data_IF_431258031945
#
_entry.id   IF_431258031945
#
_cell.length_a   1.000
_cell.length_b   1.000
_cell.length_c   1.000
_cell.angle_alpha   90.00
_cell.angle_beta   90.00
_cell.angle_gamma   90.00
#
_symmetry.space_group_name_H-M   'P 1'
#
loop_
_entity.id
_entity.type
_entity.pdbx_description
1 polymer ?
#
# COMPACT_ATOMS: atom_id res chain seq x y z
N UNK A 1 -23.06 24.43 9.47
CA UNK A 1 -23.90 23.83 8.76
C UNK A 1 -23.29 22.52 7.92
N UNK A 2 -21.85 22.53 7.25
CA UNK A 2 -21.06 21.44 6.64
C UNK A 2 -20.76 20.93 7.65
N UNK A 3 -19.99 21.19 9.10
CA UNK A 3 -19.26 20.77 9.83
C UNK A 3 -20.30 19.76 10.28
N UNK A 4 -21.89 20.03 10.58
CA UNK A 4 -22.38 19.42 11.45
C UNK A 4 -23.01 18.33 10.67
N UNK A 5 -23.57 18.41 9.15
CA UNK A 5 -23.70 17.28 8.07
C UNK A 5 -22.27 16.08 8.05
N UNK A 6 -21.36 17.12 7.92
CA UNK A 6 -20.04 15.91 8.22
C UNK A 6 -19.66 15.24 9.60
N UNK A 7 -20.07 16.14 10.90
CA UNK A 7 -20.02 15.66 11.77
C UNK A 7 -21.62 14.03 11.73
N UNK A 8 -22.34 14.31 11.14
CA UNK A 8 -23.45 13.56 11.27
C UNK A 8 -23.32 11.99 10.55
N UNK A 9 -22.43 12.42 8.80
CA UNK A 9 -21.86 11.67 8.03
C UNK A 9 -21.05 10.99 9.19
N UNK A 10 -20.61 11.32 9.73
CA UNK A 10 -19.10 10.14 10.52
C UNK A 10 -19.68 9.34 11.34
N UNK A 11 -20.59 9.87 11.78
CA UNK A 11 -21.42 8.95 13.12
C UNK A 11 -22.05 7.97 12.62
N UNK A 12 -22.80 8.08 11.52
CA UNK A 12 -23.87 6.88 11.09
C UNK A 12 -23.26 6.93 9.91
N UNK A 13 -22.04 6.76 9.98
CA UNK A 13 -21.26 6.20 8.13
C UNK A 13 -22.27 5.78 7.17
N UNK A 14 -23.28 6.83 6.92
CA UNK A 14 -24.24 6.80 5.68
C UNK A 14 -24.12 8.15 4.98
N UNK A 15 -23.62 7.94 3.77
CA UNK A 15 -23.25 9.20 2.97
C UNK A 15 -24.86 9.76 2.68
N UNK A 16 -25.26 10.78 1.92
CA UNK A 16 -26.34 11.70 1.81
C UNK A 16 -27.04 10.74 0.97
N UNK A 17 -26.63 9.98 -0.19
CA UNK A 17 -27.04 9.56 -0.97
C UNK A 17 -28.06 8.72 -0.47
N UNK A 18 -27.67 7.63 0.37
CA UNK A 18 -27.79 6.62 0.92
C UNK A 18 -28.84 7.38 2.05
N UNK A 19 -28.47 7.62 2.67
CA UNK A 19 -29.96 8.18 3.72
C UNK A 19 -30.82 9.04 2.77
N UNK A 20 -31.07 9.84 1.50
CA UNK A 20 -32.03 9.84 0.98
C UNK A 20 -32.82 8.82 0.09
N UNK A 21 -32.11 8.16 0.09
CA UNK A 21 -32.75 7.04 -1.08
C UNK A 21 -33.78 6.13 -0.35
N UNK A 22 -33.78 6.13 0.65
CA UNK A 22 -34.41 5.40 0.94
C UNK A 22 -36.47 5.91 1.75
N UNK A 23 -36.63 7.64 2.32
CA UNK A 23 -37.17 8.21 2.47
C UNK A 23 -38.50 8.68 1.35
N UNK A 24 -39.74 8.58 1.78
CA UNK A 24 -41.04 8.59 1.29
C UNK A 24 -41.48 10.38 1.50
N UNK A 25 -41.14 10.97 1.99
CA UNK A 25 -41.89 11.87 2.51
C UNK A 25 -40.50 13.46 2.64
N UNK A 26 -40.13 13.59 1.13
CA UNK A 26 -39.05 14.42 0.79
C UNK A 26 -39.98 15.46 0.65
N UNK A 27 -39.02 16.84 0.85
CA UNK A 27 -39.25 18.24 0.46
C UNK A 27 -39.34 18.32 -0.94
N UNK A 28 -40.66 18.97 -1.38
CA UNK A 28 -40.76 19.31 -3.09
C UNK A 28 -39.24 20.11 -3.52
N UNK A 29 -39.09 19.25 -4.88
CA UNK A 29 -37.88 19.44 -5.03
C UNK A 29 -35.85 19.30 -4.27
N UNK A 30 -36.05 18.49 -3.45
CA UNK A 30 -35.32 17.74 -2.69
C UNK A 30 -34.85 16.77 -3.76
N UNK A 31 -33.80 16.86 -4.58
CA UNK A 31 -33.20 16.27 -5.15
C UNK A 31 -31.26 15.80 -4.30
N UNK A 32 -30.85 14.98 -4.90
CA UNK A 32 -29.62 14.19 -3.94
C UNK A 32 -28.74 14.88 -4.74
N UNK A 33 -28.54 15.71 -6.38
CA UNK A 33 -27.79 16.29 -7.00
C UNK A 33 -27.59 17.51 -6.39
N UNK A 34 -28.98 18.58 -5.89
CA UNK A 34 -29.05 19.51 -5.28
C UNK A 34 -28.70 19.50 -3.72
N UNK A 35 -27.97 18.87 -2.82
CA UNK A 35 -27.69 18.64 -1.81
C UNK A 35 -26.13 18.38 -1.75
N UNK A 36 -25.71 17.42 -2.48
CA UNK A 36 -24.38 17.34 -2.91
C UNK A 36 -24.13 19.20 -3.26
N UNK A 37 -24.76 19.61 -4.05
CA UNK A 37 -24.29 20.78 -4.60
C UNK A 37 -24.06 21.71 -3.24
N UNK A 38 -25.27 22.15 -2.45
CA UNK A 38 -25.11 22.84 -1.43
C UNK A 38 -24.03 22.51 -0.22
N UNK A 39 -23.53 21.58 -0.32
CA UNK A 39 -23.08 21.02 0.68
C UNK A 39 -21.16 21.00 0.24
N UNK A 40 -20.62 20.26 -0.91
CA UNK A 40 -19.36 20.39 -1.67
C UNK A 40 -19.54 21.13 -2.99
N UNK A 41 -20.30 21.76 -3.45
CA UNK A 41 -20.49 22.23 -4.70
C UNK A 41 -20.58 24.35 -4.53
N UNK A 42 -20.67 24.81 -5.36
CA UNK A 42 -20.10 26.23 -5.14
C UNK A 42 -21.56 27.26 -4.16
N UNK A 43 -22.68 26.23 -4.04
CA UNK A 43 -23.88 26.97 -3.55
C UNK A 43 -23.26 27.00 -2.10
N UNK A 44 -23.27 28.23 -1.29
CA UNK A 44 -23.45 28.70 -0.08
C UNK A 44 -24.63 28.43 0.84
N UNK A 45 -25.31 28.54 0.16
CA UNK A 45 -26.72 28.35 0.68
C UNK A 45 -27.64 27.28 0.18
N UNK A 46 -28.31 26.71 1.22
CA UNK A 46 -29.41 25.65 1.55
C UNK A 46 -30.61 26.83 2.16
N UNK A 47 -31.54 25.69 1.43
CA UNK A 47 -33.00 26.19 2.12
C UNK A 47 -33.31 25.88 3.46
N UNK A 48 -33.64 26.68 4.44
CA UNK A 48 -34.02 26.04 5.59
C UNK A 48 -34.81 24.90 6.43
N UNK A 49 -35.98 24.96 5.42
CA UNK A 49 -36.51 23.57 5.62
C UNK A 49 -35.81 22.09 4.83
N UNK A 50 -34.73 22.28 3.69
CA UNK A 50 -33.80 21.32 3.73
C UNK A 50 -33.30 20.99 4.42
N UNK A 51 -32.57 22.17 5.46
CA UNK A 51 -31.60 21.47 6.24
C UNK A 51 -32.37 20.85 7.45
N UNK A 52 -33.31 21.65 7.76
CA UNK A 52 -34.08 20.81 9.22
C UNK A 52 -34.52 19.25 8.97
N UNK A 53 -34.97 18.96 7.46
CA UNK A 53 -35.41 17.57 7.18
C UNK A 53 -34.10 16.89 7.27
N UNK A 54 -32.71 17.53 6.89
CA UNK A 54 -31.97 16.74 6.77
C UNK A 54 -31.08 16.04 8.32
N UNK A 55 -31.18 17.04 9.22
CA UNK A 55 -30.93 17.38 10.59
C UNK A 55 -31.63 16.24 11.36
N UNK A 56 -33.56 16.14 11.04
CA UNK A 56 -33.79 15.30 11.62
C UNK A 56 -33.60 13.38 11.18
N UNK A 57 -33.39 13.98 9.93
CA UNK A 57 -33.75 12.36 8.99
C UNK A 57 -32.02 12.00 9.76
N UNK A 58 -30.12 12.55 9.91
CA UNK A 58 -29.72 12.29 10.56
C UNK A 58 -29.88 11.94 11.64
N UNK A 59 -30.45 12.66 12.59
CA UNK A 59 -30.68 12.37 14.27
C UNK A 59 -31.25 11.23 13.96
N UNK A 60 -32.63 10.61 13.70
CA UNK A 60 -33.31 9.20 13.46
C UNK A 60 -32.47 8.09 13.03
N UNK A 61 -30.92 8.07 12.93
CA UNK A 61 -30.30 7.17 12.57
C UNK A 61 -29.47 6.87 13.46
N UNK A 62 -29.16 5.56 13.83
CA UNK A 62 -28.06 4.64 14.97
C UNK A 62 -26.88 5.32 14.26
N UNK A 63 -26.49 5.11 15.59
CA UNK A 63 -24.73 5.61 15.32
C UNK A 63 -24.00 4.09 14.50
N UNK A 64 -23.67 4.36 13.55
CA UNK A 64 -22.94 3.59 12.59
C UNK A 64 -23.60 2.88 11.59
N UNK A 65 -24.87 3.57 11.60
CA UNK A 65 -26.39 3.03 10.54
C UNK A 65 -25.80 2.44 9.40
N UNK A 66 -25.06 3.18 8.59
CA UNK A 66 -24.21 3.21 7.59
C UNK A 66 -23.38 2.00 7.02
N UNK A 67 -22.71 1.51 8.87
CA UNK A 67 -21.22 0.44 8.82
C UNK A 67 -22.30 -0.78 8.88
N UNK A 68 -23.58 -1.12 8.80
CA UNK A 68 -24.39 -2.17 8.62
C UNK A 68 -23.79 -3.00 7.88
N UNK A 69 -23.17 -3.93 7.61
CA UNK A 69 -22.42 -4.60 6.47
C UNK A 69 -23.14 -5.67 6.54
N UNK A 70 -23.85 -6.06 7.35
CA UNK A 70 -24.72 -7.51 7.31
C UNK A 70 -25.45 -7.92 7.03
N UNK A 71 -25.72 -7.11 5.53
CA UNK A 71 -25.67 -7.39 4.48
C UNK A 71 -25.04 -7.89 3.56
N UNK A 72 -23.90 -7.28 2.98
CA UNK A 72 -22.85 -7.60 2.49
C UNK A 72 -21.90 -8.97 3.18
N UNK A 73 -22.02 -8.42 4.59
CA UNK A 73 -21.69 -10.62 5.51
C UNK A 73 -22.59 -11.58 4.63
N UNK A 74 -24.08 -11.39 4.67
CA UNK A 74 -25.05 -12.13 3.60
C UNK A 74 -24.83 -12.57 2.35
N UNK A 75 -23.96 -11.49 1.36
CA UNK A 75 -23.77 -12.31 0.43
C UNK A 75 -21.99 -12.77 0.18
N UNK A 76 -21.55 -12.80 1.40
CA UNK A 76 -19.81 -13.11 0.79
C UNK A 76 -19.05 -11.69 0.96
N UNK A 77 -19.13 -11.05 1.10
CA UNK A 77 -18.34 -9.90 1.02
C UNK A 77 -18.13 -8.75 2.16
N UNK A 78 -16.94 -8.43 2.51
CA UNK A 78 -16.37 -7.57 3.66
C UNK A 78 -15.99 -6.12 3.28
N UNK A 79 -16.28 -5.14 3.39
CA UNK A 79 -15.33 -3.76 3.26
C UNK A 79 -14.16 -3.84 3.65
N UNK A 80 -13.16 -3.37 3.00
CA UNK A 80 -11.89 -2.93 3.43
C UNK A 80 -12.01 -1.73 4.46
N UNK A 81 -13.00 -0.59 4.07
CA UNK A 81 -13.32 0.50 5.24
C UNK A 81 -14.11 0.22 6.75
N UNK A 82 -14.24 -1.27 6.97
CA UNK A 82 -14.43 -1.71 7.80
C UNK A 82 -13.85 -1.64 8.91
N UNK A 83 -13.71 -1.92 10.71
CA UNK A 83 -12.75 -2.20 10.87
C UNK A 83 -12.00 -2.98 11.16
N UNK A 84 -12.68 -4.49 10.89
CA UNK A 84 -12.14 -5.85 10.21
C UNK A 84 -11.18 -5.58 9.01
N UNK A 85 -11.86 -4.57 8.23
CA UNK A 85 -11.00 -4.59 6.55
C UNK A 85 -9.65 -3.70 6.97
N UNK A 86 -9.63 -2.57 7.64
CA UNK A 86 -8.91 -1.86 8.63
C UNK A 86 -7.62 -2.70 8.80
N UNK A 87 -7.85 -3.51 10.14
CA UNK A 87 -7.07 -4.13 10.34
C UNK A 87 -6.53 -5.10 9.40
N UNK A 88 -6.88 -5.91 9.07
CA UNK A 88 -5.88 -6.51 7.64
C UNK A 88 -5.14 -5.60 6.89
N UNK A 89 -5.48 -4.36 6.46
CA UNK A 89 -4.67 -3.43 5.83
C UNK A 89 -3.71 -3.19 7.32
N UNK A 90 -3.83 -2.88 7.83
CA UNK A 90 -2.86 -2.35 9.34
C UNK A 90 -1.56 -3.72 9.36
N UNK A 91 -2.24 -4.96 9.42
CA UNK A 91 -1.49 -6.26 9.27
C UNK A 91 -0.38 -6.33 8.33
N UNK A 92 -1.05 -6.03 7.10
CA UNK A 92 -0.22 -6.02 5.82
C UNK A 92 0.87 -4.81 5.60
N UNK A 93 0.39 -3.71 5.87
CA UNK A 93 1.62 -2.69 6.49
C UNK A 93 2.60 -2.90 7.45
N UNK A 94 1.73 -3.29 8.05
CA UNK A 94 3.10 -3.61 9.14
C UNK A 94 3.92 -5.06 8.89
N UNK A 95 3.53 -6.14 8.28
CA UNK A 95 4.37 -6.62 7.63
C UNK A 95 5.29 -6.21 6.32
N UNK A 96 5.03 -5.63 5.70
CA UNK A 96 5.70 -4.75 4.86
C UNK A 96 6.07 -5.65 3.33
N UNK A 97 5.58 -6.77 3.09
CA UNK A 97 5.99 -7.98 1.78
C UNK A 97 4.67 -7.17 0.85
N UNK A 98 5.91 -7.86 -0.47
CA UNK A 98 5.04 -7.18 -1.81
C UNK A 98 3.66 -8.16 -1.74
N UNK A 99 2.32 -7.55 -2.62
CA UNK A 99 1.55 -8.93 -3.31
C UNK A 99 2.02 -9.36 -3.70
N UNK A 100 3.13 -9.86 -4.62
CA UNK A 100 3.67 -10.89 -5.30
C UNK A 100 4.13 -11.40 -4.31
N UNK A 101 4.97 -11.69 -3.51
CA UNK A 101 5.73 -12.54 -2.29
C UNK A 101 4.36 -13.04 -1.81
N UNK A 102 3.09 -12.38 -1.86
CA UNK A 102 2.14 -13.07 -0.77
C UNK A 102 1.69 -13.57 -1.49
N UNK A 103 1.12 -13.42 -2.62
CA UNK A 103 0.71 -14.55 -3.69
C UNK A 103 1.79 -16.35 -3.99
N UNK A 104 2.38 -15.64 -4.08
CA UNK A 104 4.17 -16.65 -4.53
C UNK A 104 3.38 -17.70 -3.46
N UNK A 105 3.62 -17.07 -1.95
CA UNK A 105 4.03 -17.69 -0.65
C UNK A 105 2.37 -18.62 -0.25
N UNK A 106 1.30 -18.16 -0.37
CA UNK A 106 0.09 -18.65 -0.38
C UNK A 106 -1.12 -18.66 -1.90
N UNK A 107 -0.65 -19.66 -2.69
CA UNK A 107 -1.37 -19.78 -4.01
C UNK A 107 -2.72 -20.25 -3.71
N UNK A 108 -3.14 -20.50 -2.43
CA UNK A 108 -4.89 -19.98 -2.30
C UNK A 108 -5.47 -18.82 -2.44
N UNK A 109 -4.68 -18.00 -2.52
CA UNK A 109 -4.97 -16.28 -2.43
C UNK A 109 -5.33 -16.44 -4.54
N UNK A 110 -6.85 -16.33 -4.33
CA UNK A 110 -7.19 -16.66 -5.68
C UNK A 110 -7.03 -14.45 -6.05
N UNK A 111 -7.26 -13.86 -5.49
CA UNK A 111 -6.38 -12.14 -5.99
C UNK A 111 -5.48 -12.39 -6.59
N UNK A 112 -5.07 -11.51 -7.53
CA UNK A 112 -3.88 -11.19 -8.19
C UNK A 112 -3.38 -10.08 -7.55
N UNK A 113 -1.96 -9.93 -7.45
CA UNK A 113 -1.32 -8.68 -6.76
C UNK A 113 -1.84 -7.65 -7.17
N UNK A 114 -2.33 -7.15 -8.14
CA UNK A 114 -2.51 -5.81 -8.52
C UNK A 114 -4.13 -5.88 -8.06
N UNK A 115 -5.10 -6.75 -7.91
CA UNK A 115 -6.22 -6.62 -6.44
C UNK A 115 -5.86 -6.55 -5.37
N UNK A 116 -5.16 -6.98 -5.18
CA UNK A 116 -4.67 -7.06 -3.65
C UNK A 116 -4.27 -5.90 -2.87
N UNK A 117 -2.99 -5.02 -4.23
CA UNK A 117 -2.84 -3.69 -4.35
C UNK A 117 -3.83 -2.51 -4.33
N UNK A 118 -5.02 -2.94 -4.73
CA UNK A 118 -6.20 -1.81 -4.80
C UNK A 118 -6.81 -1.80 -3.44
N UNK A 119 -6.85 -3.19 -3.08
CA UNK A 119 -7.44 -3.07 -1.26
C UNK A 119 -7.07 -2.96 -0.56
N UNK A 120 -5.17 -3.12 -0.25
CA UNK A 120 -4.66 -2.12 0.50
C UNK A 120 -4.76 -0.49 0.46
N UNK A 121 -4.63 -0.52 -1.01
CA UNK A 121 -4.93 1.39 -0.94
C UNK A 121 -5.59 2.17 -1.24
N UNK A 122 -7.05 0.87 -0.62
CA UNK A 122 -8.59 1.47 -0.21
C UNK A 122 -9.41 2.02 -1.76
N UNK A 123 -8.47 1.43 -3.30
CA UNK A 123 -8.67 1.45 -4.27
C UNK A 123 -10.00 1.01 -4.77
N UNK A 124 -10.33 -0.50 -4.01
CA UNK A 124 -11.45 -1.13 -3.78
C UNK A 124 -11.74 -1.73 -2.51
N UNK A 125 -13.07 -0.98 -2.21
CA UNK A 125 -13.91 -0.72 -1.24
C UNK A 125 -14.47 -2.33 -0.57
N UNK A 126 -14.35 -3.22 -1.55
CA UNK A 126 -15.04 -4.44 -1.13
C UNK A 126 -14.53 -6.03 -1.84
N UNK A 127 -14.60 -6.76 -0.51
CA UNK A 127 -13.74 -7.81 -0.80
C UNK A 127 -14.55 -9.17 -0.87
N UNK A 128 -14.09 -10.53 -1.44
CA UNK A 128 -14.64 -11.80 -1.36
C UNK A 128 -14.62 -12.26 0.39
N UNK A 129 -15.65 -12.45 1.26
CA UNK A 129 -15.19 -12.76 2.54
C UNK A 129 -14.35 -14.13 2.63
N UNK A 130 -14.55 -14.95 1.62
CA UNK A 130 -13.42 -16.11 1.78
C UNK A 130 -12.12 -15.74 1.29
N UNK A 131 -12.16 -15.09 0.69
CA UNK A 131 -10.83 -14.04 0.07
C UNK A 131 -10.06 -13.23 1.48
N UNK A 132 -10.96 -12.74 2.19
CA UNK A 132 -10.41 -12.02 3.56
C UNK A 132 -10.15 -13.03 4.06
N UNK A 133 -10.95 -14.06 4.63
CA UNK A 133 -10.32 -15.28 5.75
C UNK A 133 -8.99 -15.45 4.78
N UNK A 134 -8.76 -16.16 4.28
CA UNK A 134 -8.00 -16.55 3.22
C UNK A 134 -6.17 -15.54 3.29
N UNK A 135 -6.35 -14.28 3.08
CA UNK A 135 -4.89 -13.17 3.39
C UNK A 135 -5.29 -12.97 5.29
N UNK A 136 -5.98 -12.58 5.68
CA UNK A 136 -6.71 -13.00 7.11
C UNK A 136 -5.45 -13.93 7.81
N UNK A 137 -5.75 -14.86 7.23
CA UNK A 137 -4.49 -16.30 7.34
C UNK A 137 -3.41 -16.19 7.42
N UNK A 138 -3.28 -16.25 6.40
CA UNK A 138 -1.71 -16.01 5.83
C UNK A 138 -1.11 -14.68 6.32
N UNK A 139 -1.75 -13.35 6.66
CA UNK A 139 -0.41 -12.64 7.29
C UNK A 139 -0.69 -12.91 8.96
N UNK A 140 -1.71 -13.85 9.39
CA UNK A 140 -1.49 -14.20 10.54
C UNK A 140 0.16 -15.17 10.52
N UNK A 141 0.03 -15.87 10.05
CA UNK A 141 1.08 -17.29 9.55
C UNK A 141 2.36 -16.26 9.31
N UNK A 142 2.22 -15.18 8.64
CA UNK A 142 3.65 -14.95 8.01
C UNK A 142 4.00 -13.63 9.61
N UNK A 143 2.97 -13.37 10.33
CA UNK A 143 3.46 -12.87 11.49
C UNK A 143 3.90 -14.35 12.72
N UNK A 144 3.76 -15.21 12.60
CA UNK A 144 4.39 -16.26 13.30
C UNK A 144 5.98 -16.56 12.75
N UNK A 145 5.88 -16.03 12.15
CA UNK A 145 7.44 -16.82 11.31
C UNK A 145 8.87 -16.10 11.46
N UNK A 146 8.40 -14.77 12.87
CA UNK A 146 9.38 -14.35 13.24
C UNK A 146 10.13 -12.98 12.22
N UNK A 147 10.91 -12.12 12.88
CA UNK A 147 11.52 -11.10 12.25
C UNK A 147 12.87 -11.78 11.20
N UNK A 148 13.79 -12.29 11.86
CA UNK A 148 14.26 -13.22 10.86
C UNK A 148 13.82 -13.37 9.32
N UNK A 149 12.68 -14.26 9.41
CA UNK A 149 12.43 -14.68 8.12
C UNK A 149 11.52 -13.72 7.24
N UNK A 150 10.88 -12.61 8.37
CA UNK A 150 10.16 -11.59 7.57
C UNK A 150 11.14 -10.71 6.56
N UNK A 151 12.55 -10.55 7.13
CA UNK A 151 13.60 -9.65 6.46
C UNK A 151 13.67 -10.42 5.22
N UNK A 152 14.36 -11.28 5.49
CA UNK A 152 14.10 -12.58 4.06
C UNK A 152 13.10 -12.09 3.15
N UNK A 153 11.99 -12.46 3.45
CA UNK A 153 11.05 -12.25 2.54
C UNK A 153 10.67 -11.21 2.10
N UNK A 154 10.65 -9.99 2.92
CA UNK A 154 11.33 -8.46 2.43
C UNK A 154 12.18 -8.12 1.32
N UNK A 155 13.54 -9.11 1.38
CA UNK A 155 14.54 -8.69 0.69
C UNK A 155 13.76 -9.01 -0.75
N UNK A 156 13.35 -10.10 -0.89
CA UNK A 156 13.19 -11.02 -1.84
C UNK A 156 11.45 -9.99 -3.15
N UNK A 157 10.94 -9.58 -1.65
CA UNK A 157 9.51 -8.86 -2.50
C UNK A 157 10.35 -7.41 -3.08
N UNK A 158 11.40 -6.84 -2.63
CA UNK A 158 12.18 -5.80 -3.14
C UNK A 158 12.53 -5.95 -4.46
N UNK A 159 12.48 -7.02 -5.16
CA UNK A 159 13.21 -7.65 -6.09
C UNK A 159 15.29 -7.93 -5.83
N UNK A 160 15.32 -7.54 -4.83
CA UNK A 160 16.47 -7.92 -4.80
C UNK A 160 17.20 -8.65 -4.72
N UNK A 161 18.27 -9.42 -4.64
CA UNK A 161 19.12 -10.99 -4.86
C UNK A 161 20.10 -10.93 -3.84
N UNK A 162 20.54 -11.65 -3.30
CA UNK A 162 21.22 -11.10 -1.95
C UNK A 162 22.70 -11.86 -2.97
N UNK A 163 23.49 -10.80 -2.16
CA UNK A 163 24.80 -10.33 -2.77
C UNK A 163 25.56 -11.94 -2.45
N UNK A 164 25.71 -12.45 -3.04
CA UNK A 164 26.85 -13.97 -3.05
C UNK A 164 28.54 -13.27 -2.61
N UNK A 165 29.15 -14.53 -2.02
CA UNK A 165 30.01 -14.04 -1.75
C UNK A 165 31.43 -14.55 -3.20
N UNK A 166 30.87 -15.39 -3.92
CA UNK A 166 31.09 -14.99 -5.08
C UNK A 166 31.35 -13.41 -5.92
N UNK A 167 30.30 -13.10 -6.09
CA UNK A 167 30.11 -11.59 -6.40
C UNK A 167 30.85 -10.46 -5.50
N UNK A 168 31.11 -11.13 -4.14
CA UNK A 168 32.12 -10.15 -3.43
C UNK A 168 33.02 -9.96 -3.98
N UNK A 169 33.82 -11.28 -4.18
CA UNK A 169 35.40 -11.70 -4.79
C UNK A 169 35.39 -10.95 -5.56
N UNK A 170 34.91 -11.41 -7.07
CA UNK A 170 34.88 -10.95 -8.42
C UNK A 170 35.03 -9.10 -8.09
N UNK A 171 33.88 -8.56 -7.60
CA UNK A 171 34.13 -7.30 -7.10
C UNK A 171 35.81 -6.75 -6.80
N UNK A 172 35.99 -7.59 -5.54
CA UNK A 172 37.31 -7.45 -4.86
C UNK A 172 38.35 -7.60 -5.63
N UNK A 173 38.47 -8.42 -6.68
CA UNK A 173 39.23 -8.93 -7.55
C UNK A 173 39.73 -7.67 -8.61
N UNK A 174 38.36 -7.35 -9.02
CA UNK A 174 38.29 -5.88 -9.75
C UNK A 174 38.96 -4.68 -9.66
N UNK A 175 38.30 -4.53 -8.21
CA UNK A 175 38.96 -3.43 -7.16
C UNK A 175 40.68 -3.57 -7.68
N UNK A 176 41.12 -4.27 -6.92
CA UNK A 176 42.36 -4.27 -6.72
C UNK A 176 42.97 -4.32 -8.38
N UNK A 177 42.33 -5.23 -9.09
CA UNK A 177 42.93 -5.18 -10.72
C UNK A 177 43.45 -3.35 -11.30
N UNK A 178 42.18 -2.60 -11.06
CA UNK A 178 41.77 -1.11 -11.70
C UNK A 178 42.55 -0.41 -10.61
N UNK A 179 42.71 -0.70 -9.23
CA UNK A 179 43.61 0.18 -8.52
C UNK A 179 42.55 1.32 -7.78
N UNK A 180 41.18 1.33 -8.69
CA UNK A 180 40.27 2.20 -8.27
C UNK A 180 39.42 1.93 -7.19
N UNK A 181 39.30 2.94 -5.94
CA UNK A 181 38.20 3.00 -5.32
C UNK A 181 36.64 3.18 -5.57
N UNK A 182 36.15 2.48 -5.14
CA UNK A 182 34.74 3.51 -5.35
C UNK A 182 34.31 4.88 -5.77
N UNK A 183 35.01 5.37 -5.02
CA UNK A 183 34.98 6.95 -5.00
C UNK A 183 35.68 7.39 -6.53
N UNK A 184 36.51 6.98 -6.69
CA UNK A 184 37.26 7.05 -8.04
C UNK A 184 36.18 6.55 -8.78
N UNK A 185 35.87 5.54 -9.11
CA UNK A 185 35.00 5.00 -9.74
C UNK A 185 33.83 6.19 -10.35
N UNK A 186 33.03 6.51 -9.38
CA UNK A 186 31.65 7.13 -9.33
C UNK A 186 32.27 8.79 -9.69
N UNK A 187 33.65 9.10 -9.56
CA UNK A 187 33.65 10.66 -9.90
C UNK A 187 33.93 10.28 -11.74
N UNK A 188 34.65 9.48 -12.02
CA UNK A 188 34.69 9.38 -13.60
C UNK A 188 33.29 9.09 -14.43
N UNK A 189 32.39 8.33 -13.99
CA UNK A 189 30.99 7.93 -14.60
C UNK A 189 29.91 8.92 -13.75
N UNK A 190 29.64 10.04 -13.67
CA UNK A 190 28.74 10.42 -12.85
C UNK A 190 27.27 10.12 -13.17
N UNK A 191 27.02 9.50 -14.47
CA UNK A 191 25.85 9.12 -14.93
C UNK A 191 25.57 7.52 -14.34
N UNK A 192 26.16 7.35 -13.19
CA UNK A 192 25.65 5.98 -12.37
C UNK A 192 24.12 6.19 -12.21
N UNK A 193 23.13 4.95 -12.35
CA UNK A 193 22.02 4.60 -11.94
C UNK A 193 21.70 5.27 -10.91
N UNK A 194 20.80 6.46 -10.64
CA UNK A 194 20.86 7.57 -9.96
C UNK A 194 20.99 7.23 -8.37
N UNK A 195 20.77 5.61 -8.12
CA UNK A 195 20.60 4.95 -6.59
C UNK A 195 21.38 4.40 -6.06
N UNK A 196 22.40 4.02 -6.98
CA UNK A 196 23.92 3.77 -6.41
C UNK A 196 25.17 4.56 -5.87
N UNK A 197 25.20 4.49 -4.41
CA UNK A 197 26.04 5.18 -4.19
C UNK A 197 27.92 4.73 -3.60
N UNK A 198 29.18 5.39 -4.01
CA UNK A 198 30.13 4.49 -3.25
C UNK A 198 30.24 4.01 -1.93
N UNK A 199 29.60 4.85 -0.83
CA UNK A 199 29.33 3.86 0.54
C UNK A 199 28.22 3.18 0.55
N UNK A 200 27.70 2.81 -0.93
CA UNK A 200 26.88 1.89 -0.43
C UNK A 200 27.52 0.37 -1.31
N UNK A 201 28.46 0.41 -2.12
CA UNK A 201 29.47 -0.54 -2.47
C UNK A 201 30.14 -0.89 -1.10
N UNK A 202 30.56 0.08 -0.56
CA UNK A 202 31.77 -0.12 0.44
C UNK A 202 30.61 -1.12 1.87
N UNK A 203 29.54 -0.27 1.81
CA UNK A 203 28.39 -1.40 2.61
C UNK A 203 28.35 -3.09 2.41
N UNK A 204 28.22 -3.12 0.77
CA UNK A 204 28.51 -4.41 0.49
C UNK A 204 29.24 -5.50 0.56
N UNK A 205 31.26 -4.58 0.03
CA UNK A 205 32.07 -4.91 0.50
C UNK A 205 32.52 -5.65 2.24
N UNK A 206 31.65 -4.82 3.33
CA UNK A 206 31.98 -5.07 4.67
C UNK A 206 30.76 -5.85 5.13
N UNK A 207 29.80 -6.56 4.07
CA UNK A 207 28.50 -7.34 4.51
C UNK A 207 27.96 -6.96 5.24
N UNK A 208 27.28 -5.12 5.56
CA UNK A 208 26.51 -5.04 6.08
C UNK A 208 24.89 -5.15 5.15
N UNK A 209 24.88 -4.33 3.96
CA UNK A 209 24.17 -4.51 3.27
C UNK A 209 24.53 -6.24 2.33
N UNK A 210 23.45 -6.99 2.25
CA UNK A 210 23.46 -8.12 2.01
C UNK A 210 22.37 -8.38 0.83
N UNK A 211 21.82 -7.75 0.57
CA UNK A 211 20.99 -7.59 -0.79
C UNK A 211 20.84 -6.82 -1.49
N UNK A 212 20.95 -6.58 -2.81
CA UNK A 212 20.49 -5.49 -3.82
C UNK A 212 19.90 -5.81 -5.26
N UNK A 213 18.88 -4.73 -6.08
CA UNK A 213 19.12 -5.23 -6.92
C UNK A 213 19.48 -5.60 -8.16
N UNK A 214 19.35 -6.86 -8.93
CA UNK A 214 20.75 -7.39 -9.54
C UNK A 214 21.19 -6.90 -10.55
N UNK A 215 20.46 -5.57 -11.26
CA UNK A 215 20.62 -4.98 -12.58
C UNK A 215 21.40 -3.58 -11.61
N UNK A 216 21.65 -3.13 -10.56
CA UNK A 216 22.90 -2.93 -9.92
C UNK A 216 24.22 -3.15 -9.68
N UNK A 217 23.60 -4.42 -9.30
CA UNK A 217 24.92 -5.33 -9.05
C UNK A 217 25.74 -5.70 -10.41
N UNK A 218 24.93 -6.22 -11.42
CA UNK A 218 25.82 -6.78 -12.63
C UNK A 218 26.15 -5.14 -12.86
N UNK A 219 25.41 -4.07 -12.95
CA UNK A 219 25.76 -2.50 -13.73
C UNK A 219 27.49 -1.80 -12.96
N UNK A 220 27.11 -1.91 -11.62
CA UNK A 220 28.71 -2.21 -10.52
C UNK A 220 29.75 -2.30 -11.36
N UNK A 221 29.47 -3.94 -10.99
CA UNK A 221 30.43 -4.72 -11.83
C UNK A 221 30.78 -4.94 -12.95
N UNK A 222 30.06 -4.79 -14.20
CA UNK A 222 30.53 -4.54 -15.51
C UNK A 222 31.14 -2.97 -15.60
N UNK A 223 31.18 -2.14 -15.09
CA UNK A 223 31.51 -0.85 -14.96
C UNK A 223 33.09 -1.13 -14.84
N UNK A 224 32.87 -1.51 -13.63
CA UNK A 224 34.88 -2.39 -12.99
C UNK A 224 35.74 -3.20 -14.07
N UNK A 225 34.22 -4.19 -14.98
CA UNK A 225 35.51 -5.21 -15.71
C UNK A 225 35.59 -4.32 -16.64
N UNK A 226 35.07 -2.93 -17.14
CA UNK A 226 35.62 -2.55 -18.65
C UNK A 226 36.59 -1.60 -18.09
N UNK A 227 37.27 -1.39 -17.25
CA UNK A 227 38.49 -0.31 -16.55
C UNK A 227 39.95 -1.05 -17.08
N UNK A 228 40.85 -0.64 -17.58
CA UNK A 228 41.78 -1.06 -17.65
C UNK A 228 42.68 -1.34 -16.61
N UNK A 229 43.56 -2.18 -16.35
CA UNK A 229 44.66 -2.62 -15.01
C UNK A 229 44.76 -1.34 -14.92
N UNK A 230 45.56 -1.22 -13.80
CA UNK A 230 46.48 0.17 -13.08
C UNK A 230 47.67 -0.24 -13.77
N UNK A 231 48.60 0.60 -14.45
CA UNK A 231 49.83 0.81 -14.70
C UNK A 231 50.45 0.75 -13.38
N UNK A 232 51.67 -0.42 -13.49
CA UNK A 232 52.29 -0.34 -11.88
C UNK A 232 53.07 0.70 -11.74
#
# INVERSE_FOLDING_TARGET
>A
MREHIEAEITRTGLGLKAVVRGVKNRPENLTVGNVERSLFGDYKTIRADVYAFYVALYASLPDGAGTDTRHLRRRGIIRMDSPEGRELCTDFERLNIAPETLCDLYPEIESKPITLYKYFTGSRKTMPEAEYERLRHALSDLASKGEKELAKLRSIASGKVRISKDYLQDLQTQIARTGQQPEALFAQYPELPHEVKPARIRQWLSDIIRHEAPERLEYVLATYRALPDSTP
#
